data_IF_077653966119
#
_entry.id   IF_077653966119
#
_cell.length_a   1.000
_cell.length_b   1.000
_cell.length_c   1.000
_cell.angle_alpha   90.00
_cell.angle_beta   90.00
_cell.angle_gamma   90.00
#
_symmetry.space_group_name_H-M   'P 1'
#
loop_
_entity.id
_entity.type
_entity.pdbx_description
1 polymer ?
#
# COMPACT_ATOMS: atom_id res chain seq x y z
N UNK A 1 -28.76 22.50 -14.49
CA UNK A 1 -27.32 22.21 -14.22
C UNK A 1 -27.56 20.47 -13.96
N UNK A 2 -28.33 20.21 -12.79
CA UNK A 2 -28.25 18.94 -11.98
C UNK A 2 -28.78 18.06 -12.81
N UNK A 3 -29.63 18.28 -14.19
CA UNK A 3 -30.44 17.03 -14.93
C UNK A 3 -29.28 16.00 -15.56
N UNK A 4 -28.46 16.94 -16.11
CA UNK A 4 -27.23 15.69 -17.43
C UNK A 4 -26.70 15.16 -15.92
N UNK A 5 -25.97 15.67 -14.77
CA UNK A 5 -25.19 15.06 -13.68
C UNK A 5 -26.03 13.73 -13.05
N UNK A 6 -27.21 13.64 -12.71
CA UNK A 6 -28.25 12.98 -12.75
C UNK A 6 -28.26 11.37 -13.56
N UNK A 7 -28.71 12.16 -14.47
CA UNK A 7 -28.73 11.14 -15.78
C UNK A 7 -27.58 9.96 -16.21
N UNK A 8 -26.24 10.19 -15.60
CA UNK A 8 -25.46 9.17 -15.73
C UNK A 8 -24.33 9.38 -16.95
N UNK A 9 -24.91 11.03 -18.08
CA UNK A 9 -24.15 11.14 -19.17
C UNK A 9 -22.43 10.98 -18.87
N UNK A 10 -22.21 11.85 -18.32
CA UNK A 10 -20.39 11.58 -17.94
C UNK A 10 -20.12 10.66 -17.53
N UNK A 11 -20.45 9.88 -16.87
CA UNK A 11 -20.08 8.71 -15.91
C UNK A 11 -20.04 7.10 -16.81
N UNK A 12 -21.66 7.02 -17.97
CA UNK A 12 -21.75 6.15 -18.41
C UNK A 12 -21.69 6.57 -19.90
N UNK A 13 -22.13 7.24 -20.58
CA UNK A 13 -22.46 7.68 -21.95
C UNK A 13 -21.28 8.23 -22.80
N UNK A 14 -20.63 9.15 -22.07
CA UNK A 14 -19.69 9.83 -22.74
C UNK A 14 -18.53 8.60 -22.96
N UNK A 15 -17.88 8.07 -21.80
CA UNK A 15 -17.31 6.98 -21.75
C UNK A 15 -17.23 5.80 -22.50
N UNK A 16 -18.51 6.08 -23.03
CA UNK A 16 -19.13 4.62 -23.67
C UNK A 16 -19.07 4.95 -25.28
N UNK A 17 -19.30 6.44 -25.40
CA UNK A 17 -19.14 6.43 -26.74
C UNK A 17 -17.64 6.85 -27.10
N UNK A 18 -17.05 7.14 -26.63
CA UNK A 18 -15.51 7.46 -26.61
C UNK A 18 -14.93 5.52 -27.02
N UNK A 19 -15.07 5.12 -25.99
CA UNK A 19 -14.69 3.60 -26.10
C UNK A 19 -14.89 2.77 -27.47
N UNK A 20 -16.28 2.94 -27.28
CA UNK A 20 -17.01 2.44 -29.31
C UNK A 20 -16.10 3.27 -30.50
N UNK A 21 -16.30 4.77 -30.30
CA UNK A 21 -14.89 5.47 -31.44
C UNK A 21 -14.03 5.36 -31.64
N UNK A 22 -13.41 4.97 -30.17
CA UNK A 22 -11.86 4.63 -30.15
C UNK A 22 -11.34 3.00 -30.46
N UNK A 23 -12.42 2.15 -30.37
CA UNK A 23 -11.94 0.55 -30.73
C UNK A 23 -12.78 0.33 -32.18
N UNK A 24 -13.67 0.84 -32.46
CA UNK A 24 -14.05 1.04 -33.93
C UNK A 24 -12.64 1.60 -35.11
N UNK A 25 -12.62 3.02 -34.02
CA UNK A 25 -11.34 3.74 -35.07
C UNK A 25 -10.03 2.75 -35.57
N UNK A 26 -9.94 2.30 -34.13
CA UNK A 26 -8.40 1.40 -34.33
C UNK A 26 -8.44 0.21 -35.15
N UNK A 27 -9.70 -0.77 -34.91
CA UNK A 27 -10.13 -1.94 -35.89
C UNK A 27 -10.30 -1.63 -37.65
N UNK A 28 -10.96 -0.40 -37.35
CA UNK A 28 -10.97 -0.04 -39.14
C UNK A 28 -9.70 0.62 -39.58
N UNK A 29 -8.72 1.40 -38.56
CA UNK A 29 -7.50 1.64 -39.50
C UNK A 29 -6.26 0.59 -39.24
N UNK A 30 -6.37 -0.51 -38.48
CA UNK A 30 -5.88 -1.20 -38.71
C UNK A 30 -6.11 -2.56 -39.79
N UNK A 31 -7.30 -2.79 -40.12
CA UNK A 31 -7.81 -3.33 -41.25
C UNK A 31 -7.75 -4.52 -41.12
N UNK A 32 -7.59 -5.21 -39.77
CA UNK A 32 -7.63 -6.71 -39.21
C UNK A 32 -8.42 -7.56 -39.74
N UNK A 33 -9.75 -6.36 -39.83
CA UNK A 33 -11.16 -7.98 -40.64
C UNK A 33 -11.43 -7.45 -42.11
N UNK A 34 -10.62 -6.60 -42.72
CA UNK A 34 -10.43 -5.85 -43.48
C UNK A 34 -11.05 -4.53 -43.92
N UNK A 35 -10.67 -3.98 -45.00
CA UNK A 35 -11.40 -2.60 -45.34
C UNK A 35 -12.57 -2.10 -45.43
N UNK A 36 -13.24 -1.72 -43.99
CA UNK A 36 -14.85 -1.39 -43.90
C UNK A 36 -15.27 -0.06 -45.15
N UNK A 37 -13.93 0.43 -45.94
CA UNK A 37 -14.56 1.73 -46.66
C UNK A 37 -14.12 0.97 -48.21
N UNK A 38 -13.74 -0.34 -48.36
CA UNK A 38 -13.64 -0.67 -49.69
C UNK A 38 -14.87 -0.36 -50.89
N UNK A 39 -14.47 0.15 -52.04
CA UNK A 39 -14.90 0.45 -53.23
C UNK A 39 -15.51 -0.44 -53.97
N UNK A 40 -14.71 -1.56 -54.41
CA UNK A 40 -14.51 -2.32 -54.92
C UNK A 40 -15.64 -3.60 -54.42
N UNK A 41 -15.79 -4.09 -53.61
CA UNK A 41 -16.41 -5.18 -53.44
C UNK A 41 -17.46 -4.54 -51.53
N UNK A 42 -18.67 -3.90 -52.28
CA UNK A 42 -19.33 -3.10 -51.21
C UNK A 42 -19.89 -3.81 -50.34
N UNK A 43 -20.31 -5.18 -50.81
CA UNK A 43 -21.48 -6.51 -49.76
C UNK A 43 -20.43 -6.76 -48.89
N UNK A 44 -18.91 -6.73 -49.04
CA UNK A 44 -17.37 -7.13 -48.25
C UNK A 44 -17.67 -6.23 -47.05
N UNK A 45 -17.55 -4.86 -47.83
CA UNK A 45 -17.62 -3.73 -46.64
C UNK A 45 -18.19 -3.83 -45.91
N UNK A 46 -19.56 -3.40 -46.48
CA UNK A 46 -20.91 -3.33 -45.28
C UNK A 46 -20.98 -4.43 -43.99
N UNK A 47 -20.19 -5.63 -44.56
CA UNK A 47 -20.36 -7.33 -43.89
C UNK A 47 -19.26 -6.84 -42.70
N UNK A 48 -17.68 -6.34 -43.14
CA UNK A 48 -16.57 -5.73 -42.32
C UNK A 48 -17.26 -4.98 -41.58
N UNK A 49 -18.21 -3.75 -42.05
CA UNK A 49 -18.33 -2.61 -40.88
C UNK A 49 -19.03 -3.18 -39.76
N UNK A 50 -20.31 -3.60 -40.41
CA UNK A 50 -20.97 -4.31 -39.38
C UNK A 50 -20.44 -5.63 -38.31
N UNK A 51 -19.24 -6.41 -38.32
CA UNK A 51 -18.51 -6.84 -37.57
C UNK A 51 -17.47 -6.00 -36.84
N UNK A 52 -17.06 -4.75 -37.42
CA UNK A 52 -16.44 -4.32 -36.48
C UNK A 52 -16.97 -3.10 -35.45
N UNK A 53 -18.44 -2.76 -35.85
CA UNK A 53 -19.22 -2.11 -34.86
C UNK A 53 -19.47 -2.87 -33.95
N UNK A 54 -19.97 -4.51 -34.22
CA UNK A 54 -20.46 -5.40 -33.19
C UNK A 54 -19.68 -5.34 -31.93
N UNK A 55 -18.49 -5.82 -32.74
CA UNK A 55 -17.18 -5.64 -31.55
C UNK A 55 -16.62 -5.18 -30.48
N UNK A 56 -16.89 -3.35 -31.61
CA UNK A 56 -16.35 -2.24 -30.60
C UNK A 56 -17.70 -2.36 -29.57
N UNK A 57 -19.12 -2.08 -30.17
CA UNK A 57 -20.16 -1.48 -29.09
C UNK A 57 -19.88 -2.85 -27.95
N UNK A 58 -19.72 -3.97 -28.04
CA UNK A 58 -19.64 -5.22 -27.14
C UNK A 58 -18.26 -4.47 -26.16
N UNK A 59 -16.96 -4.50 -26.78
CA UNK A 59 -16.31 -3.56 -25.70
C UNK A 59 -16.43 -2.60 -25.28
N UNK A 60 -17.14 -1.81 -25.66
CA UNK A 60 -17.55 -0.59 -25.19
C UNK A 60 -18.54 -0.93 -23.51
N UNK A 61 -19.45 -1.97 -24.15
CA UNK A 61 -20.68 -2.39 -22.87
C UNK A 61 -19.95 -3.20 -21.77
N UNK A 62 -18.87 -3.94 -22.11
CA UNK A 62 -17.92 -4.58 -21.22
C UNK A 62 -17.11 -3.84 -20.47
N UNK A 63 -16.33 -2.86 -21.10
CA UNK A 63 -15.59 -1.62 -20.20
C UNK A 63 -16.51 -0.84 -18.96
N UNK A 64 -17.81 -0.45 -19.89
CA UNK A 64 -18.32 0.24 -18.89
C UNK A 64 -19.27 0.03 -18.11
N UNK A 65 -19.42 -1.71 -18.05
CA UNK A 65 -20.03 -1.99 -17.32
C UNK A 65 -19.34 -3.00 -15.96
N UNK A 66 -18.07 -2.99 -16.31
CA UNK A 66 -17.16 -3.18 -15.75
C UNK A 66 -16.57 -1.95 -14.87
N UNK A 67 -16.92 -1.03 -15.12
CA UNK A 67 -16.17 0.41 -14.55
C UNK A 67 -16.51 0.36 -12.40
N UNK A 68 -17.53 0.27 -12.46
CA UNK A 68 -17.97 -0.20 -10.40
C UNK A 68 -16.90 -1.25 -10.10
N UNK A 69 -16.36 -2.54 -10.64
CA UNK A 69 -15.75 -3.38 -10.61
C UNK A 69 -14.01 -2.90 -10.44
N UNK A 70 -13.48 -1.90 -11.51
CA UNK A 70 -12.14 -1.57 -11.56
C UNK A 70 -11.86 -0.37 -10.85
N UNK A 71 -12.93 0.43 -10.19
CA UNK A 71 -13.16 1.13 -8.95
C UNK A 71 -12.55 0.38 -7.60
N UNK A 72 -13.59 -0.89 -7.77
CA UNK A 72 -13.27 -1.13 -6.16
C UNK A 72 -12.14 -1.70 -6.34
N UNK A 73 -11.05 -2.21 -7.74
CA UNK A 73 -9.82 -3.09 -7.86
C UNK A 73 -8.62 -1.86 -7.42
N UNK A 74 -9.00 -0.22 -7.89
CA UNK A 74 -8.56 0.93 -7.86
C UNK A 74 -8.38 1.23 -6.54
N UNK A 75 -9.63 1.20 -5.41
CA UNK A 75 -9.62 1.50 -3.95
C UNK A 75 -8.85 0.63 -3.64
N UNK A 76 -8.63 -0.84 -3.98
CA UNK A 76 -8.01 -2.34 -3.06
C UNK A 76 -6.71 -1.94 -2.98
N UNK A 77 -6.10 -1.91 -4.46
CA UNK A 77 -4.56 -1.08 -5.00
C UNK A 77 -3.61 -0.71 -3.73
N UNK A 78 -3.91 0.72 -3.19
CA UNK A 78 -2.95 1.20 -2.33
C UNK A 78 -3.17 -0.12 -0.74
N UNK A 79 -3.91 -0.63 -0.61
CA UNK A 79 -3.87 -1.57 0.76
C UNK A 79 -3.04 -2.84 0.30
N UNK A 80 -3.40 -3.21 -0.47
CA UNK A 80 -2.46 -4.44 -1.43
C UNK A 80 -0.97 -4.01 -1.49
N UNK A 81 -0.70 -2.74 -1.97
CA UNK A 81 0.69 -2.55 -2.02
C UNK A 81 1.43 -2.23 -0.71
N UNK A 82 0.58 -1.75 0.48
CA UNK A 82 0.67 -1.42 1.94
C UNK A 82 1.10 -2.75 2.53
N UNK A 83 0.19 -4.06 2.09
CA UNK A 83 0.19 -5.57 2.64
C UNK A 83 2.02 -6.29 2.16
N UNK A 84 2.28 -5.77 0.71
CA UNK A 84 3.47 -6.51 0.14
C UNK A 84 4.43 -5.87 0.92
N UNK A 85 4.52 -3.73 1.08
CA UNK A 85 5.80 -3.27 1.78
C UNK A 85 5.85 -4.09 3.28
N UNK A 86 4.99 -4.56 4.12
CA UNK A 86 4.79 -4.90 5.32
C UNK A 86 5.13 -6.01 5.09
N UNK A 87 4.86 -7.20 4.59
CA UNK A 87 5.61 -8.08 4.26
C UNK A 87 7.22 -7.91 4.12
N UNK A 88 7.48 -6.98 3.45
CA UNK A 88 8.95 -6.71 2.74
C UNK A 88 9.94 -6.53 3.76
N UNK A 89 9.03 -5.30 4.70
CA UNK A 89 10.14 -5.36 5.95
C UNK A 89 9.72 -6.17 6.99
N UNK A 90 9.07 -7.18 7.24
CA UNK A 90 9.24 -8.47 7.65
C UNK A 90 10.58 -9.05 7.63
N UNK A 91 10.69 -9.22 6.56
CA UNK A 91 11.74 -10.01 5.48
C UNK A 91 13.20 -9.40 6.01
N UNK A 92 13.26 -8.35 5.55
CA UNK A 92 14.41 -7.51 5.94
C UNK A 92 14.25 -7.31 7.21
N UNK A 93 13.67 -7.34 8.53
CA UNK A 93 13.77 -7.86 9.97
C UNK A 93 14.28 -8.94 10.56
N UNK A 94 13.80 -10.00 9.73
CA UNK A 94 14.44 -11.34 9.99
C UNK A 94 15.60 -11.72 8.90
N UNK A 95 15.95 -11.26 8.01
CA UNK A 95 16.59 -11.28 7.57
C UNK A 95 18.43 -10.89 8.20
N UNK A 96 18.05 -9.30 8.66
CA UNK A 96 18.86 -9.13 10.09
C UNK A 96 19.38 -10.12 10.91
N UNK A 97 18.63 -10.66 11.04
CA UNK A 97 18.87 -12.12 12.56
C UNK A 97 19.34 -13.43 12.00
N UNK A 98 19.19 -14.20 10.71
CA UNK A 98 19.64 -14.89 9.99
C UNK A 98 21.26 -14.72 9.21
N UNK A 99 21.61 -13.55 9.00
CA UNK A 99 22.51 -13.23 8.27
C UNK A 99 23.88 -13.33 9.55
N UNK A 100 24.72 -14.60 9.12
CA UNK A 100 25.99 -14.95 10.24
C UNK A 100 26.76 -13.36 10.46
N UNK A 101 26.77 -12.38 11.64
CA UNK A 101 27.66 -10.90 11.36
C UNK A 101 28.98 -11.58 11.35
N UNK A 102 29.33 -11.48 9.97
CA UNK A 102 31.17 -11.90 9.59
C UNK A 102 32.13 -10.69 10.60
N UNK A 103 32.24 -11.12 11.84
CA UNK A 103 33.42 -10.95 12.83
C UNK A 103 33.12 -9.65 13.92
N UNK A 104 33.42 -10.64 14.85
CA UNK A 104 33.65 -9.52 16.14
C UNK A 104 33.21 -8.69 16.75
N UNK A 105 31.91 -8.64 17.23
CA UNK A 105 30.92 -8.20 17.74
C UNK A 105 30.05 -7.62 19.23
N UNK A 106 30.57 -7.19 19.84
CA UNK A 106 30.47 -7.86 21.28
C UNK A 106 29.23 -8.28 21.35
N UNK A 107 29.06 -9.62 21.71
CA UNK A 107 27.76 -10.61 22.03
C UNK A 107 26.87 -10.06 22.87
N UNK A 108 26.93 -9.26 23.68
CA UNK A 108 25.81 -9.72 24.84
C UNK A 108 24.84 -7.77 24.93
N UNK A 109 25.17 -6.88 24.40
CA UNK A 109 24.69 -5.50 24.08
C UNK A 109 24.02 -5.79 22.90
N UNK A 110 24.67 -6.15 21.45
CA UNK A 110 23.91 -6.63 20.38
C UNK A 110 22.71 -7.22 20.03
N UNK A 111 23.04 -8.27 21.32
CA UNK A 111 22.06 -9.79 20.92
C UNK A 111 20.83 -8.89 21.51
N UNK A 112 20.70 -8.13 22.64
CA UNK A 112 19.32 -7.53 23.20
C UNK A 112 18.84 -6.09 22.24
N UNK A 113 19.85 -5.94 21.41
CA UNK A 113 19.41 -4.28 20.32
C UNK A 113 18.51 -5.19 19.27
N UNK A 114 18.88 -6.11 18.85
CA UNK A 114 18.60 -7.23 18.09
C UNK A 114 16.83 -7.68 18.14
N UNK A 115 16.86 -8.15 19.36
CA UNK A 115 15.82 -8.74 19.85
C UNK A 115 15.05 -7.34 20.16
N UNK A 116 15.09 -6.27 20.38
CA UNK A 116 14.19 -5.18 20.41
C UNK A 116 14.03 -4.72 18.95
N UNK A 117 14.60 -4.64 18.32
CA UNK A 117 14.43 -4.39 16.98
C UNK A 117 13.21 -5.21 16.26
N UNK A 118 13.15 -6.86 16.08
CA UNK A 118 12.38 -7.52 15.96
C UNK A 118 11.01 -7.63 16.57
N UNK A 119 11.18 -7.62 17.92
CA UNK A 119 9.62 -7.02 18.48
C UNK A 119 8.98 -5.92 18.18
N UNK A 120 10.01 -4.49 17.78
CA UNK A 120 9.05 -3.72 17.44
C UNK A 120 9.05 -4.27 15.68
N UNK A 121 9.17 -4.49 14.64
CA UNK A 121 9.39 -4.97 13.79
C UNK A 121 8.05 -5.83 13.49
N UNK A 122 7.96 -6.33 14.64
CA UNK A 122 6.43 -7.56 14.65
C UNK A 122 5.20 -6.51 14.76
N UNK A 123 5.49 -5.52 15.67
CA UNK A 123 4.47 -4.96 15.89
C UNK A 123 3.73 -4.11 15.00
N UNK A 124 5.17 -2.98 14.33
CA UNK A 124 4.72 -2.46 13.59
C UNK A 124 4.26 -3.42 12.18
N UNK A 125 4.22 -4.49 11.94
CA UNK A 125 3.84 -5.36 10.66
C UNK A 125 2.59 -6.04 10.96
N UNK A 126 2.02 -6.23 12.59
CA UNK A 126 0.92 -6.13 12.60
C UNK A 126 -0.02 -4.54 12.76
N UNK A 127 0.73 -3.33 13.07
CA UNK A 127 -0.47 -2.44 12.77
C UNK A 127 -0.73 -2.42 11.41
N UNK A 128 0.77 -2.29 10.50
CA UNK A 128 0.26 -1.95 8.72
C UNK A 128 -0.79 -3.49 8.44
N UNK A 129 -0.45 -4.33 8.85
CA UNK A 129 -1.55 -5.70 8.76
C UNK A 129 -2.75 -5.74 8.57
N UNK A 130 -2.64 -5.02 9.77
CA UNK A 130 -4.26 -4.79 10.14
C UNK A 130 -5.03 -3.55 9.78
N UNK A 131 -4.19 -2.54 9.04
CA UNK A 131 -4.64 -1.31 8.28
C UNK A 131 -5.07 -2.10 6.94
N UNK A 132 -4.03 -2.69 6.04
CA UNK A 132 -4.06 -3.13 4.81
C UNK A 132 -5.27 -4.25 4.75
N UNK A 133 -5.83 -4.75 6.07
CA UNK A 133 -6.90 -5.54 5.47
C UNK A 133 -8.75 -4.56 6.12
N UNK A 134 -8.25 -3.55 6.99
CA UNK A 134 -9.16 -2.48 6.63
C UNK A 134 -9.95 -2.47 7.83
N UNK A 135 -9.26 -3.37 8.93
CA UNK A 135 -9.74 -3.46 10.17
C UNK A 135 -10.06 -2.05 10.85
N UNK A 136 -8.38 -1.41 10.32
CA UNK A 136 -7.97 -0.23 11.17
C UNK A 136 -7.98 0.82 10.57
N UNK A 137 -9.27 1.68 9.96
CA UNK A 137 -8.65 2.79 9.06
C UNK A 137 -7.42 3.84 9.75
N UNK A 138 -7.06 4.72 8.61
CA UNK A 138 -5.86 5.02 9.10
C UNK A 138 -6.21 6.42 9.64
N UNK A 139 -7.60 7.22 9.28
CA UNK A 139 -8.73 8.25 10.10
C UNK A 139 -8.51 7.85 11.49
N UNK A 140 -8.76 6.51 11.77
CA UNK A 140 -8.96 5.61 13.07
C UNK A 140 -7.62 5.85 13.40
N UNK A 141 -6.89 5.83 13.30
CA UNK A 141 -5.19 6.04 14.23
C UNK A 141 -4.69 7.67 14.22
N UNK A 142 -5.18 8.30 13.05
CA UNK A 142 -4.98 9.76 13.27
C UNK A 142 -5.76 10.10 14.41
N UNK A 143 -7.23 10.33 14.14
CA UNK A 143 -7.70 10.27 15.38
C UNK A 143 -8.07 9.91 16.84
N UNK A 144 -7.30 8.63 17.16
CA UNK A 144 -7.12 7.91 18.08
C UNK A 144 -5.33 8.80 18.86
N UNK A 145 -4.78 9.09 17.64
CA UNK A 145 -3.26 9.80 18.13
C UNK A 145 -3.86 11.71 18.39
N UNK A 146 -4.80 12.21 17.62
CA UNK A 146 -5.05 13.09 17.59
C UNK A 146 -5.78 13.58 19.11
N UNK A 147 -6.69 12.65 19.54
CA UNK A 147 -7.21 12.47 20.81
C UNK A 147 -6.58 12.17 21.68
N UNK A 148 -5.67 11.64 21.53
CA UNK A 148 -4.81 11.30 22.83
C UNK A 148 -3.47 12.64 23.16
N UNK A 149 -2.91 12.68 22.05
CA UNK A 149 -2.44 14.18 22.12
C UNK A 149 -3.15 15.37 22.01
N UNK A 150 -4.44 15.89 21.80
CA UNK A 150 -5.59 16.70 22.23
C UNK A 150 -5.65 16.60 24.15
N UNK A 151 -5.55 15.99 24.43
CA UNK A 151 -5.74 15.92 25.84
C UNK A 151 -4.19 16.10 26.03
N UNK A 152 -4.02 17.35 26.22
CA UNK A 152 -2.37 18.20 26.80
C UNK A 152 -2.05 17.05 27.74
N UNK A 153 -2.45 16.75 28.74
CA UNK A 153 -2.44 15.40 29.68
C UNK A 153 -1.56 14.50 29.48
N UNK A 154 -2.39 13.71 28.24
CA UNK A 154 -1.94 12.64 27.97
C UNK A 154 -1.02 12.38 26.97
N UNK A 155 -0.18 13.34 26.02
CA UNK A 155 0.31 14.32 25.78
C UNK A 155 1.68 14.29 26.00
N UNK A 156 1.51 15.06 26.89
CA UNK A 156 2.53 15.46 27.98
C UNK A 156 2.88 13.61 28.83
N UNK A 157 2.19 12.90 29.11
CA UNK A 157 2.92 11.58 29.71
C UNK A 157 3.50 10.77 28.73
N UNK A 158 2.78 11.01 27.54
CA UNK A 158 3.16 10.02 26.45
C UNK A 158 4.98 10.60 25.95
N UNK A 159 5.43 11.63 26.00
CA UNK A 159 6.25 12.59 25.63
C UNK A 159 7.54 12.36 26.62
N UNK A 160 6.76 12.78 27.52
CA UNK A 160 7.76 12.61 29.14
C UNK A 160 7.97 11.03 29.23
N UNK A 161 6.92 10.27 28.88
CA UNK A 161 7.12 8.87 28.89
C UNK A 161 7.35 8.61 28.21
N UNK A 162 7.76 8.60 27.15
CA UNK A 162 8.94 8.44 25.71
C UNK A 162 10.72 8.47 26.53
N UNK A 163 10.93 10.44 26.98
CA UNK A 163 11.89 10.76 26.81
C UNK A 163 12.63 9.84 28.31
N UNK A 164 11.63 9.46 29.21
CA UNK A 164 11.84 8.89 30.29
C UNK A 164 12.09 7.45 30.10
N UNK A 165 11.58 6.87 29.44
CA UNK A 165 11.98 5.70 28.58
C UNK A 165 13.38 5.56 27.76
N UNK A 166 14.03 6.83 27.06
CA UNK A 166 15.39 7.05 26.35
C UNK A 166 16.25 6.95 27.27
N UNK A 167 16.00 7.66 27.97
CA UNK A 167 16.65 8.16 29.23
C UNK A 167 17.16 6.59 30.05
N UNK A 168 16.21 5.79 30.64
CA UNK A 168 16.00 4.92 31.59
C UNK A 168 16.84 3.49 30.49
N UNK A 169 16.85 3.40 29.20
CA UNK A 169 16.89 2.51 28.77
C UNK A 169 18.54 3.14 28.01
N UNK A 170 18.95 3.98 27.64
CA UNK A 170 20.62 4.51 27.94
C UNK A 170 21.22 4.82 29.23
N UNK A 171 20.64 4.90 30.48
CA UNK A 171 20.88 5.13 31.88
C UNK A 171 21.74 3.56 32.04
N UNK A 172 20.56 2.66 31.83
CA UNK A 172 20.35 1.42 32.09
C UNK A 172 22.09 0.37 31.60
N UNK A 173 22.51 1.14 30.58
CA UNK A 173 23.52 0.82 30.06
C UNK A 173 25.08 0.91 31.34
N UNK A 174 25.05 2.53 31.80
CA UNK A 174 25.73 3.13 32.60
C UNK A 174 26.03 2.25 33.63
N UNK A 175 24.86 1.36 34.37
CA UNK A 175 25.00 1.01 35.90
C UNK A 175 25.55 -0.52 36.46
N UNK A 176 26.32 -0.78 34.74
CA UNK A 176 26.41 -2.16 35.17
C UNK A 176 28.23 -2.26 35.47
N UNK A 177 29.15 -1.38 34.97
CA UNK A 177 30.34 -0.65 35.20
C UNK A 177 30.56 -0.46 36.78
N UNK A 178 30.21 0.07 37.56
CA UNK A 178 30.17 0.49 38.94
C UNK A 178 30.24 -0.63 39.97
N UNK A 179 29.68 -1.43 39.80
CA UNK A 179 29.46 -2.86 40.74
C UNK A 179 30.74 -3.54 40.76
N UNK A 180 31.81 -3.38 39.17
CA UNK A 180 33.11 -4.42 39.38
C UNK A 180 33.77 -3.65 39.90
N UNK A 181 34.17 -2.63 40.29
CA UNK A 181 35.29 -1.69 40.81
C UNK A 181 35.33 -1.33 42.27
N UNK A 182 34.41 -1.62 43.67
CA UNK A 182 34.52 -1.81 44.53
C UNK A 182 34.59 -3.45 45.63
N UNK A 183 34.87 -4.42 44.76
CA UNK A 183 35.02 -5.76 45.38
C UNK A 183 36.82 -6.02 45.24
N UNK A 184 37.67 -5.26 44.99
CA UNK A 184 39.04 -5.75 44.34
C UNK A 184 40.16 -4.77 45.55
N UNK A 185 40.16 -4.42 46.64
CA UNK A 185 40.83 -3.88 47.53
C UNK A 185 40.74 -3.95 48.65
N UNK A 186 41.02 -4.77 49.61
CA UNK A 186 41.83 -5.18 50.92
C UNK A 186 42.18 -6.49 51.34
N UNK A 187 43.75 -7.06 51.41
CA UNK A 187 43.97 -7.57 51.79
C UNK A 187 45.40 -8.49 51.57
N UNK A 188 46.57 -7.09 52.05
CA UNK A 188 47.90 -7.72 51.87
C UNK A 188 47.74 -9.34 53.24
#
# INVERSE_FOLDING_TARGET
MSVLKNFGFFDIILPFILIYALIFGILAKTQILGDPFEKDNEARARFVRSIISLISLSIAFLVVGAYNVVLRIQEFIPYAILYILSVFMLLVSMSAFYLPTGGQVKENEFENYRKVILVLSIIIFSILTLVSLGIISVQSIQSGLESGLNNEIIGLIIIFGFIGFVIYWITREGKKEEKGAKGGSSGK
#
